data_IF_536610492233
#
_entry.id   IF_536610492233
#
_cell.length_a   1.000
_cell.length_b   1.000
_cell.length_c   1.000
_cell.angle_alpha   90.00
_cell.angle_beta   90.00
_cell.angle_gamma   90.00
#
_symmetry.space_group_name_H-M   'P 1'
#
loop_
_entity.id
_entity.type
_entity.pdbx_description
1 polymer ?
#
# COMPACT_ATOMS: atom_id res chain seq x y z
N UNK A 1 -11.15 7.98 17.79
CA UNK A 1 -9.64 8.33 17.51
C UNK A 1 -8.96 7.71 16.27
N UNK A 2 -8.82 9.21 15.52
CA UNK A 2 -8.25 8.57 14.10
C UNK A 2 -6.97 8.59 14.39
N UNK A 3 -6.31 7.53 13.61
CA UNK A 3 -4.84 6.52 13.11
C UNK A 3 -4.55 7.88 12.64
N UNK A 4 -2.95 8.34 13.14
CA UNK A 4 -2.20 9.42 12.54
C UNK A 4 -1.78 8.60 11.41
N UNK A 5 -1.54 10.15 10.10
CA UNK A 5 -0.70 9.46 9.08
C UNK A 5 -0.26 8.72 8.81
N UNK A 6 1.16 9.47 10.11
CA UNK A 6 2.03 8.29 10.18
C UNK A 6 1.82 7.11 10.07
N UNK A 7 0.99 6.64 10.70
CA UNK A 7 0.81 4.90 11.43
C UNK A 7 0.41 4.46 9.54
N UNK A 8 -0.70 4.80 9.01
CA UNK A 8 -0.59 4.84 7.40
C UNK A 8 0.53 4.69 7.02
N UNK A 9 1.14 5.71 6.68
CA UNK A 9 2.45 6.09 5.83
C UNK A 9 3.42 4.60 6.13
N UNK A 10 3.42 4.23 7.48
CA UNK A 10 4.03 3.16 7.85
C UNK A 10 3.46 1.81 7.84
N UNK A 11 2.49 1.54 7.90
CA UNK A 11 1.42 0.45 7.23
C UNK A 11 1.63 0.55 5.76
N UNK A 12 1.49 1.15 4.99
CA UNK A 12 1.52 1.05 3.27
C UNK A 12 3.65 0.58 3.29
N UNK A 13 4.17 1.02 4.26
CA UNK A 13 5.62 1.02 3.91
C UNK A 13 5.85 -0.46 4.24
N UNK A 14 4.64 -1.17 5.68
CA UNK A 14 5.08 -2.44 6.19
C UNK A 14 4.43 -3.52 5.11
N UNK A 15 3.59 -3.09 4.05
CA UNK A 15 2.81 -3.59 3.30
C UNK A 15 3.72 -3.75 2.00
N UNK A 16 4.52 -2.74 1.56
CA UNK A 16 5.14 -2.85 -0.01
C UNK A 16 6.63 -3.70 0.58
N UNK A 17 7.30 -3.80 1.92
CA UNK A 17 7.96 -4.70 2.21
C UNK A 17 7.28 -6.19 2.55
N UNK A 18 6.21 -6.51 2.80
CA UNK A 18 5.53 -8.04 2.61
C UNK A 18 5.34 -8.08 0.98
N UNK A 19 4.64 -6.96 0.59
CA UNK A 19 5.27 -7.71 -1.20
C UNK A 19 6.65 -8.21 -1.75
N UNK A 20 7.86 -7.42 -1.18
CA UNK A 20 9.07 -7.87 -2.01
C UNK A 20 9.43 -9.27 -1.25
N UNK A 21 9.21 -9.24 0.09
CA UNK A 21 9.18 -10.74 0.69
C UNK A 21 8.47 -11.90 0.08
N UNK A 22 7.08 -11.95 -0.67
CA UNK A 22 6.35 -12.64 -0.92
C UNK A 22 6.89 -12.83 -2.25
N UNK A 23 7.21 -11.75 -3.14
CA UNK A 23 7.98 -12.06 -4.75
C UNK A 23 9.65 -12.79 -4.67
N UNK A 24 10.16 -12.47 -3.82
CA UNK A 24 11.50 -13.62 -3.45
C UNK A 24 10.99 -15.11 -3.15
N UNK A 25 9.87 -15.48 -2.19
CA UNK A 25 9.69 -16.92 -2.13
C UNK A 25 9.09 -17.63 -3.40
N UNK A 26 8.83 -16.58 -4.54
CA UNK A 26 7.91 -17.37 -6.22
C UNK A 26 7.80 -16.42 -6.88
N UNK A 27 7.41 -16.44 -8.51
CA UNK A 27 7.05 -15.79 -9.07
C UNK A 27 5.61 -15.26 -8.71
N UNK A 28 5.38 -14.02 -9.16
CA UNK A 28 3.63 -14.17 -9.20
C UNK A 28 3.01 -14.28 -10.06
N UNK A 29 3.27 -15.50 -11.06
CA UNK A 29 2.71 -16.12 -11.67
C UNK A 29 1.64 -17.63 -10.54
N UNK A 30 2.66 -17.88 -9.55
CA UNK A 30 2.25 -18.32 -8.40
C UNK A 30 1.32 -18.08 -7.98
N UNK A 31 0.01 -18.80 -7.59
CA UNK A 31 -1.04 -18.50 -7.23
C UNK A 31 -1.20 -17.94 -5.64
N UNK A 32 0.09 -18.58 -5.01
CA UNK A 32 -0.65 -18.09 -3.32
C UNK A 32 0.40 -16.71 -3.49
N UNK A 33 1.74 -16.26 -4.28
CA UNK A 33 2.38 -15.66 -4.33
C UNK A 33 1.51 -14.20 -4.93
N UNK A 34 0.75 -14.79 -6.04
CA UNK A 34 -0.30 -13.79 -6.56
C UNK A 34 -1.49 -12.93 -5.62
N UNK A 35 -2.02 -13.97 -4.62
CA UNK A 35 -2.94 -13.64 -4.32
C UNK A 35 -2.29 -13.05 -2.13
N UNK A 36 -1.33 -13.84 -2.11
CA UNK A 36 -0.71 -12.58 -1.17
C UNK A 36 0.11 -11.29 -1.38
N UNK A 37 0.45 -10.71 -3.05
CA UNK A 37 0.46 -9.62 -3.47
C UNK A 37 -0.57 -8.96 -3.39
N UNK A 38 -1.67 -9.26 -4.07
CA UNK A 38 -3.08 -9.25 -4.41
C UNK A 38 -3.55 -7.98 -2.86
N UNK A 39 -3.34 -8.95 -1.98
CA UNK A 39 -3.90 -8.36 -0.24
C UNK A 39 -3.23 -7.04 0.07
N UNK A 40 -1.60 -7.28 -0.02
CA UNK A 40 -1.38 -5.89 0.08
C UNK A 40 -1.33 -4.86 -0.66
N UNK A 41 -2.00 -5.08 -2.07
CA UNK A 41 -1.96 -3.72 -3.01
C UNK A 41 -3.36 -3.12 -2.58
N UNK A 42 -4.39 -4.04 -1.87
CA UNK A 42 -5.78 -3.43 -1.51
C UNK A 42 -5.73 -3.33 -0.23
N UNK A 43 -4.60 -3.52 0.57
CA UNK A 43 -4.30 -2.61 2.27
C UNK A 43 -4.10 -1.28 1.91
N UNK A 44 -2.77 -1.55 0.69
CA UNK A 44 -2.18 0.06 0.52
C UNK A 44 -3.25 1.17 0.05
N UNK A 45 -4.08 0.33 -1.06
CA UNK A 45 -5.10 1.21 -1.50
C UNK A 45 -6.16 1.90 -0.26
N UNK A 46 -6.41 1.08 0.48
CA UNK A 46 -7.20 1.13 1.77
C UNK A 46 -6.46 2.38 2.67
N UNK A 47 -5.48 1.96 2.66
CA UNK A 47 -4.73 2.93 3.91
C UNK A 47 -4.31 4.58 3.21
N UNK A 48 -4.64 4.49 1.79
CA UNK A 48 -4.29 5.55 1.00
C UNK A 48 -5.53 6.48 0.89
N UNK A 49 -6.67 6.09 0.50
CA UNK A 49 -7.55 6.38 0.82
C UNK A 49 -8.04 7.11 2.08
N UNK A 50 -7.74 6.85 3.32
CA UNK A 50 -7.53 7.34 4.46
C UNK A 50 -6.38 8.21 5.15
N UNK A 51 -5.80 8.77 4.16
CA UNK A 51 -4.87 9.79 4.01
C UNK A 51 -5.77 10.96 4.18
N UNK A 52 -4.90 11.71 4.88
CA UNK A 52 -5.33 13.23 4.96
C UNK A 52 -5.26 14.00 3.40
N UNK A 53 -5.56 15.07 2.92
CA UNK A 53 -5.98 15.25 1.73
C UNK A 53 -4.62 16.73 1.60
N UNK A 54 -4.81 17.21 2.73
CA UNK A 54 -3.41 18.01 2.56
C UNK A 54 -2.16 17.82 2.62
N UNK A 55 -1.80 16.52 3.01
CA UNK A 55 -1.00 15.43 3.29
C UNK A 55 -0.68 14.67 1.67
N UNK A 56 -1.65 14.77 0.83
CA UNK A 56 -1.26 13.84 -0.69
C UNK A 56 -1.38 14.93 -1.70
N UNK A 57 -2.14 16.40 -1.34
CA UNK A 57 -1.58 17.31 -2.18
C UNK A 57 -0.67 18.27 -1.97
N UNK A 58 0.64 17.83 -0.50
CA UNK A 58 2.11 18.38 -0.23
C UNK A 58 2.84 17.59 -1.33
N UNK A 59 2.15 16.45 -1.62
CA UNK A 59 3.06 15.29 -2.39
C UNK A 59 2.96 14.81 -3.24
N UNK A 60 2.82 15.98 -4.70
CA UNK A 60 2.45 15.96 -6.20
C UNK A 60 2.24 14.48 -6.94
N UNK A 61 3.85 14.57 -6.85
CA UNK A 61 4.84 13.80 -7.46
C UNK A 61 4.20 12.06 -7.32
N UNK A 62 3.75 11.70 -6.03
CA UNK A 62 3.39 10.69 -6.41
C UNK A 62 1.73 10.70 -6.70
N UNK A 63 1.07 9.63 -7.76
CA UNK A 63 -0.11 9.17 -8.54
C UNK A 63 -0.81 8.96 -7.15
N UNK A 64 -1.55 9.64 -5.82
CA UNK A 64 -1.77 9.09 -4.98
C UNK A 64 -3.48 8.81 -5.80
N UNK A 65 -3.93 9.49 -6.79
CA UNK A 65 -5.28 9.01 -6.74
C UNK A 65 -5.19 7.24 -7.54
N UNK A 66 -3.80 6.97 -8.13
CA UNK A 66 -4.16 6.02 -8.99
C UNK A 66 -4.02 4.76 -8.24
N UNK A 67 -3.49 4.67 -6.81
CA UNK A 67 -2.93 3.99 -5.62
C UNK A 67 -4.46 3.58 -5.32
N UNK A 68 -5.47 4.72 -4.78
CA UNK A 68 -7.14 4.29 -4.41
C UNK A 68 -7.59 3.61 -5.65
N UNK A 69 -8.34 2.28 -5.28
CA UNK A 69 -9.04 1.48 -6.08
C UNK A 69 -10.18 1.88 -6.29
#
# INVERSE_FOLDING_TARGET
MSRHDGDRLDDITAAIHAIRTHTERGPVSDALVRDAVRIRLLEIGEAVKALDAELTVSEPEIPWRQLTA
#
